data_IF_822424932331
#
_entry.id   IF_822424932331
#
_cell.length_a   1.000
_cell.length_b   1.000
_cell.length_c   1.000
_cell.angle_alpha   90.00
_cell.angle_beta   90.00
_cell.angle_gamma   90.00
#
_symmetry.space_group_name_H-M   'P 1'
#
loop_
_entity.id
_entity.type
_entity.pdbx_description
1 polymer ?
#
# COMPACT_ATOMS: atom_id res chain seq x y z
N UNK A 1 11.57 -57.07 -7.96
CA UNK A 1 11.92 -56.03 -7.21
C UNK A 1 11.85 -55.06 -7.43
N UNK A 2 13.21 -54.62 -8.75
CA UNK A 2 13.53 -53.18 -9.03
C UNK A 2 12.38 -52.23 -9.79
N UNK A 3 11.57 -53.24 -10.14
CA UNK A 3 10.15 -52.15 -10.74
C UNK A 3 9.49 -51.12 -9.98
N UNK A 4 9.73 -52.05 -8.34
CA UNK A 4 9.05 -51.16 -7.20
C UNK A 4 9.64 -50.04 -7.00
N UNK A 5 10.91 -49.94 -6.86
CA UNK A 5 11.93 -49.00 -6.91
C UNK A 5 12.11 -47.85 -7.33
N UNK A 6 11.93 -48.08 -9.37
CA UNK A 6 11.59 -46.99 -9.92
C UNK A 6 10.65 -46.08 -9.88
N UNK A 7 9.07 -46.94 -9.68
CA UNK A 7 7.83 -46.07 -9.25
C UNK A 7 7.67 -45.11 -8.41
N UNK A 8 8.49 -45.45 -7.01
CA UNK A 8 9.18 -44.99 -6.23
C UNK A 8 9.80 -43.28 -5.97
N UNK A 9 10.86 -43.77 -6.98
CA UNK A 9 11.38 -43.14 -7.21
C UNK A 9 10.60 -41.53 -8.48
N UNK A 10 10.18 -42.33 -8.66
CA UNK A 10 9.28 -41.33 -10.21
C UNK A 10 8.29 -40.34 -9.52
N UNK A 11 7.80 -41.00 -7.94
CA UNK A 11 6.88 -40.27 -7.58
C UNK A 11 7.29 -39.09 -6.44
N UNK A 12 8.31 -39.55 -5.95
CA UNK A 12 9.22 -38.75 -5.19
C UNK A 12 9.52 -37.71 -5.57
N UNK A 13 10.64 -37.64 -7.07
CA UNK A 13 11.02 -36.86 -7.79
C UNK A 13 9.75 -35.65 -8.67
N UNK A 14 8.78 -36.47 -9.21
CA UNK A 14 7.49 -35.52 -9.17
C UNK A 14 6.74 -34.86 -8.62
N UNK A 15 6.48 -35.40 -7.03
CA UNK A 15 6.35 -34.62 -5.88
C UNK A 15 7.53 -33.16 -5.51
N UNK A 16 8.80 -33.65 -5.70
CA UNK A 16 9.56 -32.75 -5.31
C UNK A 16 9.56 -31.52 -6.60
N UNK A 17 9.07 -31.75 -7.92
CA UNK A 17 9.20 -30.99 -9.06
C UNK A 17 8.02 -29.99 -8.72
N UNK A 18 7.07 -30.22 -8.31
CA UNK A 18 6.10 -29.52 -8.33
C UNK A 18 5.92 -28.40 -6.92
N UNK A 19 7.00 -28.69 -5.96
CA UNK A 19 7.20 -27.82 -4.96
C UNK A 19 7.60 -26.14 -5.08
N UNK A 20 8.24 -25.89 -6.37
CA UNK A 20 8.71 -24.49 -6.84
C UNK A 20 7.44 -23.74 -7.71
N UNK A 21 6.40 -24.64 -8.18
CA UNK A 21 5.30 -23.94 -8.33
C UNK A 21 3.85 -23.51 -7.37
N UNK A 22 4.07 -24.14 -6.61
CA UNK A 22 3.14 -23.63 -5.20
C UNK A 22 4.29 -22.57 -4.21
N UNK A 23 5.55 -22.62 -3.92
CA UNK A 23 6.16 -21.80 -3.74
C UNK A 23 6.00 -19.86 -4.49
N UNK A 24 6.28 -19.95 -5.44
CA UNK A 24 6.04 -18.85 -6.54
C UNK A 24 4.22 -18.28 -6.26
N UNK A 25 3.55 -19.04 -6.18
CA UNK A 25 2.05 -18.42 -5.72
C UNK A 25 1.99 -17.85 -4.06
N UNK A 26 2.63 -18.51 -3.33
CA UNK A 26 2.48 -18.29 -2.21
C UNK A 26 3.38 -16.74 -1.60
N UNK A 27 4.61 -16.47 -2.96
CA UNK A 27 5.69 -15.35 -2.79
C UNK A 27 4.14 -14.10 -3.15
N UNK A 28 4.02 -14.08 -4.44
CA UNK A 28 3.07 -13.32 -5.04
C UNK A 28 1.79 -12.90 -4.19
N UNK A 29 1.40 -13.79 -3.42
CA UNK A 29 -0.24 -13.88 -2.29
C UNK A 29 0.50 -12.74 -0.67
N UNK A 30 1.96 -12.98 -0.55
CA UNK A 30 2.64 -12.72 0.25
C UNK A 30 2.68 -10.82 0.31
N UNK A 31 3.50 -10.67 -1.19
CA UNK A 31 3.23 -9.44 -1.84
C UNK A 31 2.52 -8.73 -1.71
N UNK A 32 1.30 -9.09 -2.43
CA UNK A 32 0.00 -9.01 -2.34
C UNK A 32 -0.75 -8.38 -1.26
N UNK A 33 -0.32 -8.98 0.14
CA UNK A 33 -0.81 -8.63 0.87
C UNK A 33 0.25 -7.65 2.06
N UNK A 34 1.27 -6.89 1.75
CA UNK A 34 2.33 -6.12 2.57
C UNK A 34 1.88 -4.61 1.41
N UNK A 35 1.39 -4.84 -0.11
CA UNK A 35 0.93 -3.41 -0.93
C UNK A 35 -0.40 -3.25 -0.20
N UNK A 36 -1.05 -4.77 0.37
CA UNK A 36 -2.45 -3.81 0.56
C UNK A 36 -2.66 -3.87 2.26
N UNK A 37 -1.61 -3.82 2.98
CA UNK A 37 -1.28 -3.19 3.96
C UNK A 37 -0.69 -2.30 4.12
N UNK A 38 0.13 -1.91 3.64
CA UNK A 38 0.96 -0.57 3.37
C UNK A 38 0.03 0.59 2.99
N UNK A 39 -0.95 0.03 1.89
CA UNK A 39 -2.04 1.34 1.22
C UNK A 39 -2.65 1.58 2.38
N UNK A 40 -3.52 0.30 3.17
CA UNK A 40 -4.41 0.71 4.22
C UNK A 40 -4.03 1.64 5.28
N UNK A 41 -3.28 0.73 5.55
CA UNK A 41 -1.75 1.97 6.75
C UNK A 41 -2.11 3.37 6.39
N UNK A 42 -1.16 4.10 5.38
CA UNK A 42 -1.46 4.93 4.71
C UNK A 42 -2.80 5.86 4.18
N UNK A 43 -3.71 5.15 4.16
CA UNK A 43 -4.88 5.93 3.81
C UNK A 43 -5.56 5.96 5.43
N UNK A 44 -5.65 4.84 6.59
CA UNK A 44 -5.78 5.26 8.01
C UNK A 44 -5.58 6.29 8.87
N UNK A 45 -3.59 6.31 8.06
CA UNK A 45 -2.65 7.58 8.91
C UNK A 45 -3.81 8.89 8.38
N UNK A 46 -3.47 9.14 6.63
CA UNK A 46 -4.06 10.34 6.20
C UNK A 46 -5.39 10.67 6.71
N UNK A 47 -6.26 9.76 6.71
CA UNK A 47 -7.76 9.77 7.34
C UNK A 47 -7.78 10.89 9.10
N UNK A 48 -6.72 10.16 10.03
CA UNK A 48 -6.89 11.08 11.01
C UNK A 48 -5.87 12.49 10.91
N UNK A 49 -5.27 13.10 9.75
CA UNK A 49 -5.36 14.34 9.77
C UNK A 49 -6.51 15.15 9.17
N UNK A 50 -7.25 14.36 7.91
CA UNK A 50 -8.14 15.64 7.28
C UNK A 50 -9.63 15.06 8.26
N UNK A 51 -9.63 14.35 9.15
CA UNK A 51 -11.18 13.96 9.51
C UNK A 51 -10.87 14.71 11.15
N UNK A 52 -9.65 14.68 11.92
CA UNK A 52 -9.53 15.56 12.97
C UNK A 52 -9.10 17.24 12.31
N UNK A 53 -9.06 17.73 10.81
CA UNK A 53 -8.66 18.78 10.39
C UNK A 53 -9.31 19.92 10.83
N UNK A 54 -8.74 21.14 11.52
CA UNK A 54 -9.43 21.95 12.20
C UNK A 54 -9.80 22.96 11.32
N UNK A 55 -11.81 22.67 11.42
CA UNK A 55 -12.48 23.24 10.38
C UNK A 55 -11.70 25.13 10.47
N UNK A 56 -11.12 25.96 10.72
CA UNK A 56 -10.84 27.02 10.70
C UNK A 56 -9.51 27.70 10.84
N UNK A 57 -8.62 27.19 9.65
CA UNK A 57 -7.60 27.79 9.20
C UNK A 57 -7.86 29.04 8.91
N UNK A 58 -6.88 29.66 9.64
CA UNK A 58 -6.80 31.61 9.26
C UNK A 58 -6.12 31.59 7.49
N UNK A 59 -5.07 30.74 7.67
CA UNK A 59 -3.92 30.60 6.84
C UNK A 59 -4.63 29.83 5.62
N UNK A 60 -4.93 30.73 4.21
CA UNK A 60 -5.51 30.44 3.16
C UNK A 60 -4.79 29.76 2.51
N UNK A 61 -3.31 29.59 2.31
CA UNK A 61 -2.46 28.52 1.90
C UNK A 61 -2.41 27.21 2.90
N UNK A 62 -2.45 27.11 3.83
CA UNK A 62 -2.64 25.93 4.55
C UNK A 62 -4.05 25.41 4.62
N UNK A 63 -5.51 26.20 4.67
CA UNK A 63 -6.27 25.60 3.91
C UNK A 63 -6.54 24.66 2.77
N UNK A 64 -5.59 25.73 1.82
CA UNK A 64 -6.18 24.72 0.38
C UNK A 64 -5.33 23.60 0.32
N UNK A 65 -3.91 23.09 1.00
CA UNK A 65 -3.13 22.19 1.00
C UNK A 65 -4.13 21.09 1.88
N UNK A 66 -4.93 21.53 3.03
CA UNK A 66 -5.55 20.51 3.66
C UNK A 66 -6.91 20.57 3.27
N UNK A 67 -7.57 21.18 2.06
CA UNK A 67 -8.07 20.62 1.14
C UNK A 67 -7.72 19.33 0.24
N UNK A 68 -6.45 19.69 -0.72
CA UNK A 68 -6.55 18.71 -1.63
C UNK A 68 -5.94 17.50 -0.54
N UNK A 69 -5.46 17.27 0.78
CA UNK A 69 -5.24 16.39 1.53
C UNK A 69 -6.59 15.45 1.57
N UNK A 70 -7.95 15.74 1.78
CA UNK A 70 -8.86 15.57 1.80
C UNK A 70 -9.46 14.80 0.77
N UNK A 71 -9.14 15.86 -0.28
CA UNK A 71 -9.60 15.00 -1.23
C UNK A 71 -8.83 13.71 -1.91
N UNK A 72 -7.45 13.80 -1.79
CA UNK A 72 -6.66 12.67 -1.92
C UNK A 72 -6.85 11.59 -0.90
N UNK A 73 -7.33 12.00 0.10
CA UNK A 73 -8.16 10.83 0.98
C UNK A 73 -9.76 10.08 0.36
N UNK A 74 -10.11 10.79 -0.48
CA UNK A 74 -11.42 10.35 -0.63
C UNK A 74 -11.16 9.97 -1.64
N UNK A 75 -10.30 9.94 -2.53
CA UNK A 75 -9.66 9.73 -3.58
C UNK A 75 -8.60 8.10 -3.55
N UNK A 76 -8.04 7.82 -2.38
CA UNK A 76 -7.62 6.94 -1.82
C UNK A 76 -8.34 5.69 -1.66
N UNK A 77 -9.47 6.57 -0.88
CA UNK A 77 -10.46 5.63 -0.36
C UNK A 77 -11.38 4.38 -1.43
N UNK A 78 -11.67 5.30 -2.61
CA UNK A 78 -12.30 5.14 -3.80
C UNK A 78 -11.52 3.86 -4.31
N UNK A 79 -10.09 4.39 -4.62
CA UNK A 79 -9.34 2.71 -5.32
C UNK A 79 -9.30 2.38 -4.27
N UNK A 80 -8.83 2.08 -2.74
CA UNK A 80 -8.87 1.19 -2.03
C UNK A 80 -10.11 -0.13 -2.41
N UNK A 81 -11.20 0.60 -2.38
CA UNK A 81 -12.66 -0.33 -2.31
C UNK A 81 -12.52 -0.52 -3.20
N UNK A 82 -12.07 -0.41 -4.74
CA UNK A 82 -11.92 -0.94 -5.77
C UNK A 82 -10.85 -1.89 -6.12
N UNK A 83 -10.01 -2.00 -5.24
CA UNK A 83 -8.41 -2.77 -5.24
C UNK A 83 -8.71 -4.38 -5.38
N UNK A 84 -7.86 -4.81 -6.09
CA UNK A 84 -7.99 -6.28 -6.33
C UNK A 84 -6.78 -6.74 -6.67
N UNK A 85 -5.69 -6.21 -6.99
CA UNK A 85 -4.31 -6.44 -7.51
C UNK A 85 -3.44 -5.61 -7.23
N UNK A 86 -2.51 -5.79 -6.68
CA UNK A 86 -0.92 -5.29 -5.93
C UNK A 86 -0.61 -3.75 -6.80
N UNK A 87 -0.90 -3.58 -8.32
CA UNK A 87 -0.88 -2.35 -8.24
C UNK A 87 -2.38 -1.22 -8.51
N UNK A 88 -3.34 -1.75 -7.93
CA UNK A 88 -4.30 -0.89 -7.44
C UNK A 88 -3.94 -0.55 -6.17
N UNK A 89 -3.04 -1.41 -5.06
CA UNK A 89 -2.89 -1.12 -3.95
C UNK A 89 -2.01 -0.27 -4.06
N UNK A 90 -0.21 -0.32 -4.39
CA UNK A 90 0.40 0.49 -4.96
C UNK A 90 -0.08 1.86 -5.57
N UNK A 91 -1.24 1.91 -6.46
CA UNK A 91 -1.50 3.55 -6.67
C UNK A 91 -2.39 3.82 -5.70
N UNK A 92 -3.13 3.10 -4.82
CA UNK A 92 -4.11 3.83 -3.85
C UNK A 92 -2.81 4.38 -2.55
N UNK A 93 -1.76 3.60 -2.09
CA UNK A 93 -1.02 4.26 -1.36
C UNK A 93 -0.57 5.36 -1.54
N UNK A 94 0.27 5.29 -3.86
CA UNK A 94 0.66 6.70 -3.81
C UNK A 94 0.16 7.50 -3.89
N UNK A 95 -1.58 7.94 -3.94
CA UNK A 95 -2.45 8.89 -3.59
C UNK A 95 -2.81 8.99 -2.16
N UNK A 96 -2.66 8.41 -1.45
CA UNK A 96 -2.34 8.63 -0.04
C UNK A 96 -1.35 9.14 0.84
N UNK A 97 0.25 9.14 0.15
CA UNK A 97 1.45 9.43 0.63
C UNK A 97 1.21 11.06 -0.04
N UNK A 98 0.61 11.10 -1.31
CA UNK A 98 0.66 12.48 -1.90
C UNK A 98 -0.26 13.70 -1.05
N UNK A 99 -1.56 12.76 -0.29
CA UNK A 99 -2.40 13.74 0.32
C UNK A 99 -1.54 14.04 1.67
N UNK A 100 -0.92 12.77 2.23
CA UNK A 100 0.05 12.90 3.64
C UNK A 100 1.31 14.06 3.60
N UNK A 101 1.66 14.15 1.97
CA UNK A 101 2.03 15.55 1.61
C UNK A 101 1.77 17.05 2.01
N UNK A 102 1.17 17.10 1.30
CA UNK A 102 -0.25 17.99 1.49
C UNK A 102 -0.17 18.42 2.95
N UNK A 103 -0.75 17.45 4.04
CA UNK A 103 -0.95 17.73 5.37
C UNK A 103 0.47 18.00 5.86
N UNK A 104 1.65 17.69 5.49
CA UNK A 104 3.31 17.64 5.93
C UNK A 104 3.46 19.16 5.69
N UNK A 105 3.14 19.69 4.38
CA UNK A 105 3.13 20.97 4.32
C UNK A 105 2.51 22.00 4.18
N UNK A 106 0.88 21.53 4.91
CA UNK A 106 0.19 22.76 5.75
C UNK A 106 0.88 22.76 7.22
N UNK A 107 1.11 21.65 7.89
CA UNK A 107 1.46 21.83 9.10
C UNK A 107 3.04 22.81 9.24
N UNK A 108 3.94 22.37 7.90
CA UNK A 108 4.96 23.51 7.97
C UNK A 108 4.75 25.22 8.25
N UNK A 109 3.44 25.17 6.88
CA UNK A 109 3.17 26.95 7.02
C UNK A 109 2.62 27.12 8.32
N UNK A 110 2.03 26.17 9.19
CA UNK A 110 1.44 26.24 10.74
C UNK A 110 2.54 26.47 11.56
N UNK A 111 3.17 26.06 11.27
CA UNK A 111 4.37 25.98 12.69
C UNK A 111 4.04 25.13 13.25
N UNK A 112 3.79 23.85 12.90
CA UNK A 112 2.97 22.23 13.65
C UNK A 112 4.18 21.33 12.80
N UNK A 113 4.01 20.15 14.39
CA UNK A 113 4.97 18.90 13.56
C UNK A 113 3.57 18.42 12.04
N UNK A 114 4.36 18.17 11.11
CA UNK A 114 3.34 17.01 10.80
C UNK A 114 3.69 15.64 10.28
N UNK A 115 3.35 15.11 10.16
CA UNK A 115 3.19 13.79 9.48
C UNK A 115 4.26 13.36 8.80
N UNK A 116 4.89 12.44 9.46
CA UNK A 116 6.22 11.57 8.14
C UNK A 116 5.48 10.77 7.01
N UNK A 117 6.34 11.75 5.80
CA UNK A 117 5.98 11.28 4.80
C UNK A 117 7.00 10.14 3.94
N UNK A 118 6.73 9.03 3.98
CA UNK A 118 7.81 7.67 3.07
C UNK A 118 7.98 8.52 1.90
N UNK A 119 8.85 7.88 1.66
CA UNK A 119 9.40 7.82 0.05
C UNK A 119 8.57 7.38 -0.16
N UNK A 120 8.01 8.04 -1.74
CA UNK A 120 6.98 6.99 -3.11
C UNK A 120 7.75 6.01 -2.88
N UNK A 121 7.19 4.43 -3.03
CA UNK A 121 8.16 3.24 -3.82
C UNK A 121 8.13 3.20 -5.01
N UNK A 122 9.19 2.96 -5.62
CA UNK A 122 9.26 2.80 -7.09
C UNK A 122 8.52 1.82 -7.55
N UNK A 123 7.39 1.51 -8.36
CA UNK A 123 6.71 -0.19 -9.04
C UNK A 123 7.94 -1.03 -9.23
N UNK A 124 9.27 -0.55 -9.34
CA UNK A 124 10.55 -1.49 -9.84
C UNK A 124 10.97 -2.15 -8.51
N UNK A 125 10.35 -1.90 -7.48
CA UNK A 125 11.32 -2.27 -6.41
C UNK A 125 10.59 -3.71 -5.53
N UNK A 126 10.28 -4.29 -6.08
CA UNK A 126 9.12 -5.67 -6.37
C UNK A 126 9.67 -6.68 -7.02
#
# INVERSE_FOLDING_TARGET
MSWVWIAVAVVVVAAGALTPLLTGRRQRALASNDEAVAARSRYHQLGHYVEDGPEHVTDERAAALLRTARERWLTAGSLLARATTEADFTQAEAVAVEGLGAVADAHVQLGRPGPRVPRRRDPEDG
#
